data_IF_670349277814
#
_entry.id   IF_670349277814
#
_cell.length_a   1.000
_cell.length_b   1.000
_cell.length_c   1.000
_cell.angle_alpha   90.00
_cell.angle_beta   90.00
_cell.angle_gamma   90.00
#
_symmetry.space_group_name_H-M   'P 1'
#
loop_
_entity.id
_entity.type
_entity.pdbx_description
1 polymer ?
#
# COMPACT_ATOMS: atom_id res chain seq x y z
N UNK A 1 -39.33 -12.18 16.01
CA UNK A 1 -39.19 -13.83 15.96
C UNK A 1 -38.77 -14.31 15.06
N UNK A 2 -38.08 -14.96 14.58
CA UNK A 2 -37.29 -15.21 13.01
C UNK A 2 -37.85 -16.32 13.03
N UNK A 3 -38.69 -16.63 12.21
CA UNK A 3 -38.95 -17.82 11.33
C UNK A 3 -37.87 -19.01 11.29
N UNK A 4 -37.57 -20.06 12.00
CA UNK A 4 -36.80 -21.66 12.10
C UNK A 4 -36.91 -22.37 10.62
N UNK A 5 -35.90 -21.41 9.58
CA UNK A 5 -36.35 -21.96 7.95
C UNK A 5 -35.79 -20.93 6.53
N UNK A 6 -35.20 -19.68 7.55
CA UNK A 6 -34.48 -18.91 6.35
C UNK A 6 -32.95 -19.40 6.27
N UNK A 7 -32.78 -19.70 4.89
CA UNK A 7 -31.22 -19.80 5.68
C UNK A 7 -30.80 -18.63 4.59
N UNK A 8 -29.57 -18.17 5.43
CA UNK A 8 -29.04 -16.53 5.35
C UNK A 8 -28.15 -17.24 4.18
N UNK A 9 -27.47 -16.40 3.52
CA UNK A 9 -26.63 -16.63 2.54
C UNK A 9 -25.40 -16.52 2.91
N UNK A 10 -24.30 -16.89 3.31
CA UNK A 10 -22.70 -16.41 3.92
C UNK A 10 -22.31 -15.45 3.21
N UNK A 11 -21.72 -13.76 3.45
CA UNK A 11 -21.19 -13.58 3.10
C UNK A 11 -19.56 -13.48 2.75
N UNK A 12 -18.77 -14.22 3.72
CA UNK A 12 -17.34 -14.75 3.64
C UNK A 12 -17.30 -16.28 4.18
N UNK A 13 -16.69 -17.46 3.79
CA UNK A 13 -16.62 -18.38 3.96
C UNK A 13 -14.78 -18.38 4.04
N UNK A 14 -14.32 -18.70 5.31
CA UNK A 14 -13.33 -19.26 5.33
C UNK A 14 -13.17 -20.79 5.50
N UNK A 15 -12.55 -21.70 4.60
CA UNK A 15 -12.32 -23.16 4.79
C UNK A 15 -10.98 -23.12 4.71
N UNK A 16 -10.55 -24.22 5.96
CA UNK A 16 -9.46 -24.44 6.07
C UNK A 16 -8.04 -24.21 5.71
N UNK A 17 -8.57 -22.29 6.24
CA UNK A 17 -7.39 -21.39 6.01
C UNK A 17 -6.25 -21.75 6.80
N UNK A 18 -4.96 -21.68 5.92
CA UNK A 18 -3.33 -21.99 6.61
C UNK A 18 -2.91 -20.62 6.30
N UNK A 19 -1.85 -19.73 6.92
CA UNK A 19 -1.13 -19.31 6.80
C UNK A 19 0.44 -19.26 7.96
N UNK A 20 1.48 -19.44 7.06
CA UNK A 20 3.04 -19.38 7.43
C UNK A 20 3.62 -18.29 6.94
N UNK A 21 4.09 -17.73 8.36
CA UNK A 21 5.21 -16.87 7.63
C UNK A 21 6.81 -17.31 8.07
N UNK A 22 7.92 -17.65 6.97
CA UNK A 22 8.76 -18.65 6.74
C UNK A 22 10.15 -17.50 6.52
N UNK A 23 11.01 -17.02 7.83
CA UNK A 23 11.87 -16.42 7.38
C UNK A 23 13.06 -17.53 8.12
N UNK A 24 14.93 -16.98 7.70
CA UNK A 24 15.69 -17.32 7.58
C UNK A 24 15.87 -18.34 8.85
N UNK A 25 15.54 -18.14 9.87
CA UNK A 25 15.75 -18.70 11.33
C UNK A 25 14.63 -18.97 11.74
N UNK A 26 13.18 -18.90 11.50
CA UNK A 26 12.35 -19.64 12.02
C UNK A 26 10.90 -19.94 10.97
N UNK A 27 9.98 -20.74 11.46
CA UNK A 27 8.84 -21.00 10.50
C UNK A 27 7.53 -20.67 11.39
N UNK A 28 6.64 -19.39 11.77
CA UNK A 28 6.08 -18.87 12.61
C UNK A 28 4.21 -19.17 11.72
N UNK A 29 3.59 -20.33 11.83
CA UNK A 29 2.15 -20.42 12.04
C UNK A 29 1.49 -19.75 11.95
N UNK A 30 0.72 -18.24 11.47
CA UNK A 30 -0.51 -17.50 12.12
C UNK A 30 -1.34 -18.24 11.72
N UNK A 31 -2.16 -18.22 11.38
CA UNK A 31 -3.82 -19.39 11.05
C UNK A 31 -3.07 -20.97 10.40
N UNK A 32 -3.65 -21.75 11.33
CA UNK A 32 -3.70 -23.11 11.05
C UNK A 32 -5.58 -23.56 10.95
N UNK A 33 -5.47 -23.69 10.01
CA UNK A 33 -6.55 -24.53 9.38
C UNK A 33 -8.07 -24.30 9.85
N UNK A 34 -7.91 -22.61 9.87
CA UNK A 34 -9.41 -21.91 10.48
C UNK A 34 -10.46 -22.20 9.43
N UNK A 35 -11.26 -22.56 9.65
CA UNK A 35 -12.84 -22.47 9.23
C UNK A 35 -13.53 -21.69 9.92
N UNK A 36 -14.45 -20.23 9.17
CA UNK A 36 -15.34 -19.81 10.12
C UNK A 36 -16.08 -18.95 9.12
N UNK A 37 -17.38 -19.00 8.97
CA UNK A 37 -18.01 -18.11 7.58
C UNK A 37 -18.78 -17.10 8.42
N UNK A 38 -19.13 -16.11 7.91
CA UNK A 38 -19.90 -14.60 8.31
C UNK A 38 -20.58 -14.59 7.41
N UNK A 39 -22.01 -13.81 8.27
CA UNK A 39 -23.34 -13.14 7.72
C UNK A 39 -23.42 -12.22 7.44
N UNK A 40 -24.14 -11.55 6.35
CA UNK A 40 -24.66 -10.18 6.50
C UNK A 40 -25.28 -9.47 7.51
N UNK A 41 -24.67 -8.02 7.97
CA UNK A 41 -25.38 -7.60 8.53
C UNK A 41 -24.86 -7.95 10.17
N UNK A 42 -23.85 -8.25 11.05
CA UNK A 42 -23.24 -8.81 12.13
C UNK A 42 -22.69 -8.28 12.41
N UNK A 43 -22.29 -8.04 13.55
CA UNK A 43 -20.99 -7.35 14.67
C UNK A 43 -20.11 -8.35 15.15
N UNK A 44 -19.15 -9.10 14.35
CA UNK A 44 -17.84 -10.00 14.94
C UNK A 44 -16.70 -9.43 15.42
N UNK A 45 -16.60 -9.75 16.99
CA UNK A 45 -15.84 -9.59 17.50
C UNK A 45 -14.87 -10.97 17.83
N UNK A 46 -13.08 -10.77 16.87
CA UNK A 46 -12.34 -12.19 17.19
C UNK A 46 -11.72 -11.14 18.49
N UNK A 47 -11.77 -12.46 19.30
CA UNK A 47 -10.62 -12.37 20.91
C UNK A 47 -9.59 -12.90 20.52
N UNK A 48 -8.45 -13.02 21.42
CA UNK A 48 -7.41 -13.63 21.32
C UNK A 48 -5.70 -12.95 22.47
N UNK A 49 -5.56 -13.51 22.41
CA UNK A 49 -4.07 -13.22 23.03
C UNK A 49 -3.05 -12.07 21.63
N UNK A 50 -2.18 -11.33 22.26
CA UNK A 50 -1.35 -11.36 20.86
C UNK A 50 -0.23 -11.67 20.41
N UNK A 51 -0.55 -12.16 19.13
CA UNK A 51 0.48 -13.15 18.66
C UNK A 51 -0.88 -14.58 17.98
N UNK A 52 -2.29 -14.46 18.17
CA UNK A 52 -2.45 -15.42 17.86
C UNK A 52 -3.38 -15.48 16.56
N UNK A 53 -2.71 -14.82 15.85
CA UNK A 53 -3.11 -14.95 14.24
C UNK A 53 -4.47 -14.06 13.77
N UNK A 54 -4.82 -12.87 14.94
CA UNK A 54 -6.41 -12.16 14.50
C UNK A 54 -5.91 -11.22 13.47
N UNK A 55 -4.78 -10.54 13.47
CA UNK A 55 -4.28 -9.45 11.78
C UNK A 55 -3.98 -9.88 11.13
N UNK A 56 -3.70 -11.07 11.26
CA UNK A 56 -2.83 -11.64 9.91
C UNK A 56 -4.70 -12.33 9.45
N UNK A 57 -5.54 -13.06 10.08
CA UNK A 57 -6.75 -13.20 9.82
C UNK A 57 -7.32 -12.18 8.55
N UNK A 58 -7.68 -11.12 9.45
CA UNK A 58 -8.07 -9.59 9.03
C UNK A 58 -7.07 -9.70 7.43
N UNK A 59 -5.87 -9.63 7.45
CA UNK A 59 -5.29 -9.21 6.22
C UNK A 59 -5.79 -10.13 5.08
N UNK A 60 -6.39 -11.10 5.58
CA UNK A 60 -6.19 -12.26 4.64
C UNK A 60 -7.73 -12.12 4.25
N UNK A 61 -9.09 -12.03 5.23
CA UNK A 61 -9.98 -11.48 4.64
C UNK A 61 -10.23 -10.55 3.79
N UNK A 62 -9.37 -9.43 3.98
CA UNK A 62 -9.47 -8.07 3.46
C UNK A 62 -8.55 -8.14 2.09
N UNK A 63 -7.58 -9.22 1.55
CA UNK A 63 -6.94 -9.12 0.39
C UNK A 63 -5.52 -8.25 0.68
N UNK A 64 -5.15 -8.12 1.98
CA UNK A 64 -3.53 -7.40 2.13
C UNK A 64 -2.70 -8.51 2.01
N UNK A 65 -3.19 -10.15 2.88
CA UNK A 65 -2.46 -11.04 2.83
C UNK A 65 -2.93 -11.85 1.73
N UNK A 66 -2.05 -13.09 1.37
CA UNK A 66 -2.59 -14.38 0.63
C UNK A 66 -2.24 -15.73 1.80
N UNK A 67 -3.45 -15.89 2.07
CA UNK A 67 -2.83 -17.30 2.80
C UNK A 67 -2.63 -18.52 1.55
N UNK A 68 -1.85 -19.38 2.22
CA UNK A 68 -0.83 -20.42 2.04
C UNK A 68 -2.03 -21.75 0.99
N UNK A 69 -2.95 -22.04 1.89
CA UNK A 69 -3.60 -23.12 1.60
C UNK A 69 -5.21 -23.12 2.65
N UNK A 70 -6.38 -23.54 1.93
CA UNK A 70 -7.60 -23.56 1.77
C UNK A 70 -8.10 -22.93 0.93
N UNK A 71 -9.63 -22.56 1.15
CA UNK A 71 -10.24 -21.61 0.13
C UNK A 71 -10.88 -20.74 1.20
N UNK A 72 -10.95 -19.02 0.18
CA UNK A 72 -11.38 -18.24 1.26
C UNK A 72 -12.40 -17.95 0.06
N UNK A 73 -13.85 -18.05 0.21
CA UNK A 73 -14.89 -17.57 -0.93
C UNK A 73 -15.70 -16.66 -0.18
N UNK A 74 -16.13 -15.52 -1.21
CA UNK A 74 -17.18 -14.21 -1.22
C UNK A 74 -18.09 -14.45 -2.08
N UNK A 75 -19.08 -14.77 -1.81
CA UNK A 75 -19.79 -14.56 -1.80
C UNK A 75 -20.78 -16.15 -2.52
N UNK A 76 -19.96 -16.91 -2.16
CA UNK A 76 -20.03 -18.18 -2.37
C UNK A 76 -18.83 -18.37 -3.68
N UNK A 77 -17.95 -17.18 -4.14
CA UNK A 77 -17.06 -17.49 -5.02
C UNK A 77 -16.05 -17.51 -4.43
N UNK A 78 -15.32 -18.74 -5.01
CA UNK A 78 -14.00 -19.12 -4.50
C UNK A 78 -12.82 -18.17 -4.86
N UNK A 79 -11.57 -17.39 -4.03
CA UNK A 79 -10.73 -16.59 -4.41
C UNK A 79 -9.49 -17.13 -5.41
N UNK A 80 -9.22 -18.47 -5.09
CA UNK A 80 -8.26 -19.27 -5.60
C UNK A 80 -7.42 -18.35 -6.69
N UNK A 81 -8.63 -18.26 -7.85
CA UNK A 81 -8.46 -17.84 -9.38
C UNK A 81 -8.62 -16.33 -9.74
N UNK A 82 -8.38 -15.54 -8.40
CA UNK A 82 -8.62 -14.24 -8.07
C UNK A 82 -7.30 -13.07 -9.09
N UNK A 83 -7.44 -12.48 -9.88
CA UNK A 83 -6.33 -12.06 -10.64
C UNK A 83 -6.04 -10.66 -9.15
N UNK A 84 -5.10 -10.00 -9.31
CA UNK A 84 -4.25 -8.64 -8.90
C UNK A 84 -5.17 -7.76 -8.90
N UNK A 85 -6.17 -7.89 -10.57
CA UNK A 85 -7.01 -6.60 -10.42
C UNK A 85 -8.54 -7.24 -9.93
N UNK A 86 -9.01 -8.28 -9.54
CA UNK A 86 -9.80 -8.76 -8.43
C UNK A 86 -9.75 -8.41 -7.44
N UNK A 87 -8.20 -8.85 -6.29
CA UNK A 87 -8.31 -8.30 -5.39
C UNK A 87 -8.15 -6.87 -5.02
N UNK A 88 -7.47 -6.62 -5.82
CA UNK A 88 -7.69 -4.34 -6.08
C UNK A 88 -9.21 -3.94 -6.24
N UNK A 89 -10.38 -4.85 -6.63
CA UNK A 89 -11.76 -4.61 -7.51
C UNK A 89 -12.45 -4.86 -5.81
N UNK A 90 -12.27 -6.01 -5.39
CA UNK A 90 -12.45 -6.59 -3.96
C UNK A 90 -11.98 -5.11 -2.85
N UNK A 91 -10.85 -5.17 -2.85
CA UNK A 91 -10.54 -4.30 -1.52
C UNK A 91 -11.31 -2.61 -1.96
N UNK A 92 -11.38 -2.19 -2.64
CA UNK A 92 -11.77 -0.47 -2.74
C UNK A 92 -13.38 -0.30 -3.07
N UNK A 93 -13.80 -1.78 -3.65
CA UNK A 93 -15.24 -1.56 -3.50
C UNK A 93 -15.93 -2.59 -2.14
N UNK A 94 -15.56 -3.31 -1.51
CA UNK A 94 -16.11 -4.31 -0.76
C UNK A 94 -16.02 -4.16 1.04
N UNK A 95 -14.54 -3.57 0.94
CA UNK A 95 -14.06 -3.50 2.13
C UNK A 95 -13.62 -2.10 2.92
N UNK A 96 -13.68 -1.88 3.57
CA UNK A 96 -13.32 -0.41 4.55
C UNK A 96 -12.63 -1.00 5.84
N UNK A 97 -11.49 -0.69 5.81
CA UNK A 97 -10.26 -1.07 6.79
C UNK A 97 -10.29 0.28 8.05
N UNK A 98 -10.48 -0.06 9.32
CA UNK A 98 -9.98 0.79 9.99
C UNK A 98 -8.89 -0.04 11.10
N UNK A 99 -7.47 0.86 11.17
CA UNK A 99 -6.17 0.56 11.60
C UNK A 99 -6.38 0.82 12.69
N UNK A 100 -5.33 0.40 13.83
CA UNK A 100 -5.13 0.46 15.08
C UNK A 100 -4.22 1.70 15.36
N UNK A 101 -3.53 1.95 13.99
CA UNK A 101 -2.74 3.08 14.00
C UNK A 101 -3.04 4.65 13.20
N UNK A 102 -4.31 4.46 12.86
CA UNK A 102 -5.15 5.46 12.23
C UNK A 102 -4.92 5.73 10.40
N UNK A 103 -3.28 4.70 10.34
CA UNK A 103 -2.75 5.11 9.18
C UNK A 103 -3.13 6.57 7.87
N UNK A 104 -3.24 7.40 8.59
CA UNK A 104 -3.43 8.77 8.02
C UNK A 104 -2.43 9.56 7.55
N UNK A 105 -2.23 10.41 6.21
CA UNK A 105 -1.61 10.98 5.52
C UNK A 105 -1.30 12.13 6.58
N UNK A 106 0.32 12.10 7.22
CA UNK A 106 0.30 13.59 8.31
C UNK A 106 0.26 14.70 7.29
N UNK A 107 0.59 14.99 6.32
CA UNK A 107 1.11 16.55 5.39
C UNK A 107 -0.47 16.82 4.81
N UNK A 108 -1.33 16.00 4.71
CA UNK A 108 -3.00 16.23 3.90
C UNK A 108 -3.63 16.59 5.34
N UNK A 109 -4.61 17.15 4.54
CA UNK A 109 -6.06 17.43 5.80
C UNK A 109 -6.94 16.25 5.64
N UNK A 110 -7.95 16.29 6.66
CA UNK A 110 -8.75 15.33 7.11
C UNK A 110 -9.45 14.80 5.58
N UNK A 111 -10.10 15.92 5.11
CA UNK A 111 -10.76 15.93 4.33
C UNK A 111 -10.02 15.08 2.71
N UNK A 112 -8.91 15.79 2.51
CA UNK A 112 -7.71 14.92 1.34
C UNK A 112 -7.42 13.38 2.06
N UNK A 113 -7.47 13.31 3.53
CA UNK A 113 -7.71 11.76 3.55
C UNK A 113 -8.52 10.68 3.16
N UNK A 114 -9.85 11.46 3.74
CA UNK A 114 -11.03 10.65 3.47
C UNK A 114 -11.46 10.69 2.13
N UNK A 115 -10.91 11.83 1.21
CA UNK A 115 -11.09 12.14 -0.37
C UNK A 115 -10.20 11.10 -1.09
N UNK A 116 -9.00 10.42 -0.46
CA UNK A 116 -8.14 9.51 -1.13
C UNK A 116 -8.93 8.34 -1.48
N UNK A 117 -9.22 7.57 -0.81
CA UNK A 117 -9.87 6.09 -0.71
C UNK A 117 -10.61 6.23 -2.27
N UNK A 118 -12.32 7.60 -2.35
CA UNK A 118 -12.42 8.13 -3.66
C UNK A 118 -11.82 7.74 -5.24
N UNK A 119 -10.55 8.24 -4.85
CA UNK A 119 -9.18 8.50 -5.79
C UNK A 119 -9.07 7.31 -7.12
N UNK A 120 -9.64 6.22 -6.60
CA UNK A 120 -9.00 4.60 -6.89
C UNK A 120 -10.62 4.66 -7.91
N UNK A 121 -11.62 4.96 -7.81
CA UNK A 121 -13.10 4.53 -8.16
C UNK A 121 -13.26 5.31 -9.59
N UNK A 122 -12.34 6.42 -9.96
CA UNK A 122 -12.80 7.03 -10.78
C UNK A 122 -13.99 8.21 -10.57
N UNK A 123 -14.08 8.53 -9.74
CA UNK A 123 -15.30 9.61 -9.14
C UNK A 123 -14.27 11.27 -9.55
N UNK A 124 -15.10 11.95 -10.43
CA UNK A 124 -14.67 13.47 -10.48
C UNK A 124 -14.19 14.13 -9.23
N UNK A 125 -13.65 15.16 -9.06
CA UNK A 125 -13.04 15.75 -8.05
C UNK A 125 -13.88 16.38 -6.72
N UNK A 126 -15.19 17.22 -7.64
CA UNK A 126 -16.05 17.69 -7.16
C UNK A 126 -16.80 16.91 -6.55
N UNK A 127 -16.99 15.74 -6.94
CA UNK A 127 -17.89 14.54 -6.10
C UNK A 127 -17.33 14.21 -5.02
N UNK A 128 -16.11 13.53 -5.16
CA UNK A 128 -15.02 13.23 -3.91
C UNK A 128 -14.77 14.16 -3.05
N UNK A 129 -14.80 15.43 -2.83
CA UNK A 129 -14.81 16.34 -2.18
C UNK A 129 -16.19 16.18 -1.52
N UNK A 130 -16.93 16.37 -2.18
CA UNK A 130 -18.33 16.16 -0.97
C UNK A 130 -18.80 15.50 -0.59
N UNK A 131 -18.63 14.36 -1.52
CA UNK A 131 -18.77 12.92 -0.48
C UNK A 131 -17.50 12.71 0.71
N UNK A 132 -16.83 13.13 0.58
CA UNK A 132 -15.95 13.14 1.94
C UNK A 132 -16.04 14.37 3.05
N UNK A 133 -16.23 15.30 2.49
CA UNK A 133 -17.20 16.26 3.89
C UNK A 133 -18.73 15.96 4.38
N UNK A 134 -19.62 15.15 3.46
CA UNK A 134 -20.49 14.17 4.11
C UNK A 134 -20.39 12.97 5.03
N UNK A 135 -19.23 12.61 4.72
CA UNK A 135 -18.32 11.11 5.42
C UNK A 135 -17.98 12.00 6.64
N UNK A 136 -17.01 12.71 6.85
CA UNK A 136 -16.77 13.71 8.00
C UNK A 136 -17.42 14.40 8.55
N UNK A 137 -18.42 14.62 7.81
CA UNK A 137 -20.43 15.62 8.68
C UNK A 137 -20.64 14.47 9.56
N UNK A 138 -20.71 13.03 8.95
CA UNK A 138 -21.36 11.77 9.42
C UNK A 138 -20.81 11.08 11.05
N UNK A 139 -19.52 11.74 10.71
CA UNK A 139 -18.19 11.38 11.97
C UNK A 139 -18.19 12.62 13.23
N UNK A 140 -19.15 13.37 12.81
CA UNK A 140 -18.94 14.97 13.92
C UNK A 140 -17.69 15.68 13.29
N UNK A 141 -17.16 15.92 12.90
CA UNK A 141 -15.36 16.21 11.99
C UNK A 141 -16.38 17.21 11.18
N UNK A 142 -17.12 17.75 10.48
CA UNK A 142 -17.44 18.64 9.51
C UNK A 142 -17.11 20.23 9.34
N UNK A 143 -16.73 20.98 10.69
CA UNK A 143 -15.99 21.67 11.03
C UNK A 143 -14.09 21.35 10.90
N UNK A 144 -14.07 20.43 11.01
CA UNK A 144 -12.21 19.92 11.27
C UNK A 144 -11.71 19.42 9.84
N UNK A 145 -13.12 19.58 8.65
CA UNK A 145 -11.83 19.14 7.22
C UNK A 145 -10.70 19.76 6.91
N UNK A 146 -10.56 20.86 7.30
CA UNK A 146 -9.03 21.52 7.07
C UNK A 146 -8.38 21.36 7.97
N UNK A 147 -8.51 20.62 8.67
CA UNK A 147 -7.06 20.36 10.18
C UNK A 147 -6.36 19.37 9.66
N UNK A 148 -4.96 18.89 10.19
CA UNK A 148 -3.84 17.88 9.32
C UNK A 148 -4.35 17.01 10.88
N UNK A 149 -3.77 15.51 10.57
CA UNK A 149 -4.07 14.76 11.49
C UNK A 149 -3.28 15.00 12.98
N UNK A 150 -2.12 15.84 12.83
CA UNK A 150 -1.50 16.62 14.10
C UNK A 150 -1.93 17.33 15.06
N UNK A 151 -3.34 17.74 14.31
CA UNK A 151 -3.93 19.01 15.03
C UNK A 151 -5.21 18.24 15.62
N UNK A 152 -5.59 17.06 15.78
CA UNK A 152 -6.29 16.43 16.07
C UNK A 152 -6.09 15.58 17.47
N UNK A 153 -7.16 14.68 18.06
CA UNK A 153 -6.97 13.68 19.13
C UNK A 153 -6.97 12.55 18.45
N UNK A 154 -6.48 11.50 19.09
CA UNK A 154 -6.38 10.30 18.89
C UNK A 154 -8.07 9.83 18.78
N UNK A 155 -8.97 10.00 19.46
CA UNK A 155 -10.50 9.46 18.59
C UNK A 155 -11.02 10.43 17.71
N UNK A 156 -10.49 11.30 17.46
CA UNK A 156 -11.19 11.97 16.51
C UNK A 156 -10.02 11.87 14.78
N UNK A 157 -8.77 11.24 15.10
CA UNK A 157 -7.86 10.31 14.23
C UNK A 157 -8.39 9.34 13.79
N UNK A 158 -9.41 8.49 14.85
CA UNK A 158 -9.96 7.19 14.58
C UNK A 158 -11.26 7.27 13.46
N UNK A 159 -12.15 8.65 14.05
CA UNK A 159 -13.50 8.74 12.99
C UNK A 159 -13.34 9.46 12.02
N UNK A 160 -11.78 9.54 11.60
CA UNK A 160 -11.65 10.20 10.30
C UNK A 160 -11.57 8.71 9.79
N UNK A 161 -10.28 7.86 9.68
CA UNK A 161 -10.15 6.51 9.82
C UNK A 161 -11.13 5.51 9.76
N UNK A 162 -12.11 5.89 10.21
CA UNK A 162 -13.74 5.44 9.96
C UNK A 162 -14.96 6.05 8.94
N UNK A 163 -14.57 7.16 9.15
CA UNK A 163 -14.82 8.13 7.73
C UNK A 163 -14.43 7.59 6.22
N UNK A 164 -13.08 7.25 6.35
CA UNK A 164 -12.20 6.88 5.01
C UNK A 164 -12.71 5.30 4.57
N UNK A 165 -12.88 4.79 5.58
CA UNK A 165 -13.07 3.20 5.41
C UNK A 165 -14.68 3.05 4.60
N UNK A 166 -15.55 3.86 4.93
CA UNK A 166 -16.88 3.79 4.96
C UNK A 166 -17.21 4.75 3.68
N UNK A 167 -16.72 5.99 3.11
CA UNK A 167 -16.65 6.48 1.94
C UNK A 167 -17.01 5.92 0.58
N UNK A 168 -16.57 4.75 0.64
CA UNK A 168 -17.20 4.02 -0.95
C UNK A 168 -17.93 3.16 -0.75
N UNK A 169 -18.78 2.90 0.57
CA UNK A 169 -20.03 2.24 0.75
C UNK A 169 -19.77 0.97 0.82
N UNK A 170 -18.61 0.08 1.43
CA UNK A 170 -18.17 -1.07 1.76
C UNK A 170 -19.16 -2.05 2.49
N UNK A 171 -19.27 -3.18 1.87
CA UNK A 171 -20.44 -3.85 2.62
C UNK A 171 -19.72 -4.53 3.94
N UNK A 172 -18.33 -4.46 3.77
CA UNK A 172 -17.36 -4.96 4.85
C UNK A 172 -16.36 -4.00 5.25
N UNK A 173 -16.52 -3.73 6.60
CA UNK A 173 -15.57 -3.54 7.26
C UNK A 173 -14.50 -4.02 8.62
N UNK A 174 -13.28 -3.99 7.91
CA UNK A 174 -12.57 -4.70 8.80
C UNK A 174 -11.52 -3.69 10.04
N UNK A 175 -11.76 -3.98 11.66
CA UNK A 175 -11.18 -2.89 12.34
C UNK A 175 -10.18 -3.81 13.10
N UNK A 176 -9.16 -3.23 12.94
CA UNK A 176 -7.91 -4.20 13.66
C UNK A 176 -7.70 -2.95 14.85
N UNK A 177 -8.04 -3.47 16.26
CA UNK A 177 -7.83 -2.98 17.40
C UNK A 177 -8.26 -1.49 17.54
N UNK A 178 -9.48 -1.34 16.86
CA UNK A 178 -10.06 0.12 16.93
C UNK A 178 -9.96 1.32 18.13
N UNK A 179 -9.70 0.59 19.60
CA UNK A 179 -9.96 1.48 20.46
C UNK A 179 -8.81 1.40 21.10
N UNK A 180 -7.76 0.97 20.39
CA UNK A 180 -6.22 0.14 21.57
C UNK A 180 -5.43 1.68 21.76
N UNK A 181 -5.87 2.72 21.27
CA UNK A 181 -5.03 3.50 21.50
C UNK A 181 -5.67 4.78 21.93
N UNK A 182 -7.06 4.95 22.82
CA UNK A 182 -8.11 5.75 23.46
C UNK A 182 -8.34 5.62 24.40
N UNK A 183 -7.90 6.55 25.30
CA UNK A 183 -9.06 6.84 26.71
C UNK A 183 -10.59 5.65 26.28
N UNK A 184 -11.14 5.71 27.67
CA UNK A 184 -12.42 4.99 27.94
C UNK A 184 -13.61 5.65 27.15
N UNK A 185 -13.29 7.13 27.50
CA UNK A 185 -14.98 7.73 26.94
C UNK A 185 -14.79 7.96 25.17
N UNK A 186 -13.89 8.31 24.76
CA UNK A 186 -13.17 8.03 23.23
C UNK A 186 -13.67 6.54 22.75
N UNK A 187 -13.17 5.47 23.13
CA UNK A 187 -13.46 4.30 22.96
C UNK A 187 -14.88 3.56 22.64
N UNK A 188 -15.89 4.16 23.90
CA UNK A 188 -17.45 4.02 23.90
C UNK A 188 -17.77 4.63 22.65
N UNK A 189 -17.69 5.87 22.07
CA UNK A 189 -17.57 6.86 21.03
C UNK A 189 -17.60 6.45 19.78
N UNK A 190 -15.83 5.60 19.48
CA UNK A 190 -15.87 4.70 18.53
C UNK A 190 -16.47 3.46 18.03
N UNK A 191 -17.00 2.48 19.43
CA UNK A 191 -17.73 1.43 19.34
C UNK A 191 -19.08 1.81 19.09
N UNK A 192 -19.69 2.33 19.48
CA UNK A 192 -21.62 3.22 19.01
C UNK A 192 -21.45 3.50 17.55
N UNK A 193 -20.31 4.04 17.04
CA UNK A 193 -20.29 4.00 15.99
C UNK A 193 -19.90 2.79 14.45
N UNK A 194 -19.19 2.24 15.30
CA UNK A 194 -19.20 0.85 14.49
C UNK A 194 -20.19 0.05 14.97
N UNK A 195 -20.93 0.00 16.00
CA UNK A 195 -22.12 -0.68 15.89
C UNK A 195 -23.08 -0.33 15.09
N UNK A 196 -23.39 0.75 14.72
CA UNK A 196 -24.21 1.97 14.24
C UNK A 196 -24.07 1.44 12.73
N UNK A 197 -22.61 1.31 12.00
CA UNK A 197 -22.37 0.55 10.63
C UNK A 197 -22.84 -0.66 10.63
N UNK A 198 -22.71 -1.57 11.85
CA UNK A 198 -22.92 -3.21 11.74
C UNK A 198 -24.85 -3.65 11.83
N UNK A 199 -25.60 -2.29 11.85
CA UNK A 199 -26.90 -2.51 11.35
C UNK A 199 -27.35 -2.83 10.18
N UNK A 200 -26.43 -2.52 9.19
CA UNK A 200 -26.86 -2.82 7.70
C UNK A 200 -25.01 -3.58 7.06
N UNK A 201 -24.19 -3.51 7.52
CA UNK A 201 -22.89 -3.81 6.93
C UNK A 201 -22.34 -5.15 7.91
N UNK A 202 -21.50 -6.00 7.73
CA UNK A 202 -20.66 -7.11 8.36
C UNK A 202 -19.49 -5.97 8.73
N UNK A 203 -19.29 -6.11 10.38
CA UNK A 203 -18.51 -5.61 10.67
C UNK A 203 -17.64 -6.88 11.21
N UNK A 204 -16.28 -6.81 10.80
CA UNK A 204 -15.31 -8.06 12.11
C UNK A 204 -14.28 -6.85 12.92
N UNK A 205 -14.71 -7.04 13.90
CA UNK A 205 -13.38 -6.48 14.90
C UNK A 205 -12.49 -7.72 15.35
N UNK A 206 -11.15 -6.98 15.14
CA UNK A 206 -10.14 -7.86 16.43
C UNK A 206 -9.73 -6.76 17.21
N UNK A 207 -9.65 -7.72 18.76
CA UNK A 207 -9.42 -7.20 20.00
C UNK A 207 -9.10 -7.41 21.01
N UNK A 208 -7.77 -7.28 21.91
CA UNK A 208 -7.67 -8.27 23.10
C UNK A 208 -8.09 -7.68 24.50
N UNK A 209 -9.45 -6.95 24.32
CA UNK A 209 -10.32 -6.04 25.16
C UNK A 209 -11.39 -7.11 25.21
N UNK A 210 -11.72 -8.27 26.35
CA UNK A 210 -13.08 -8.62 26.00
C UNK A 210 -14.59 -8.05 26.28
N UNK A 211 -14.29 -6.73 27.49
CA UNK A 211 -15.22 -6.15 27.84
C UNK A 211 -16.37 -5.30 26.98
N UNK A 212 -15.50 -4.55 26.07
CA UNK A 212 -15.93 -3.96 24.75
C UNK A 212 -16.32 -4.89 23.63
N UNK A 213 -15.50 -6.26 23.70
CA UNK A 213 -16.23 -7.30 22.85
C UNK A 213 -17.43 -7.53 23.47
N UNK A 214 -17.80 -8.13 24.30
CA UNK A 214 -19.21 -8.28 25.07
C UNK A 214 -20.11 -7.55 24.96
N UNK A 215 -19.97 -6.02 24.92
CA UNK A 215 -21.24 -5.42 25.47
C UNK A 215 -21.55 -4.76 23.56
N UNK A 216 -20.42 -4.60 22.48
CA UNK A 216 -20.71 -4.62 21.78
C UNK A 216 -21.06 -5.67 20.73
N UNK A 217 -20.32 -6.65 20.35
CA UNK A 217 -20.56 -7.24 19.24
C UNK A 217 -21.64 -8.28 19.63
N UNK A 218 -22.42 -8.50 18.76
CA UNK A 218 -23.61 -9.98 18.43
C UNK A 218 -22.76 -11.38 18.71
N UNK A 219 -21.58 -11.18 18.17
CA UNK A 219 -21.13 -12.56 17.77
C UNK A 219 -19.64 -12.41 18.32
N UNK A 220 -19.07 -13.64 19.42
CA UNK A 220 -17.28 -13.54 19.28
C UNK A 220 -17.34 -14.67 19.07
N UNK A 221 -15.73 -14.69 18.26
CA UNK A 221 -15.02 -15.72 17.85
C UNK A 221 -13.43 -15.77 18.90
N UNK A 222 -13.10 -16.64 18.96
CA UNK A 222 -11.97 -16.90 20.06
C UNK A 222 -10.92 -17.60 19.02
N UNK A 223 -9.64 -16.83 19.26
CA UNK A 223 -8.86 -17.23 18.60
C UNK A 223 -7.28 -17.36 19.44
N UNK A 224 -6.91 -18.76 19.44
CA UNK A 224 -4.97 -18.83 19.90
C UNK A 224 -4.77 -20.00 18.95
N UNK A 225 -3.65 -19.34 19.17
CA UNK A 225 -2.42 -20.53 18.74
C UNK A 225 -2.65 -20.60 16.52
N UNK A 226 -3.31 -19.41 15.90
CA UNK A 226 -3.55 -19.36 14.73
C UNK A 226 -5.04 -20.61 14.51
N UNK A 227 -5.48 -20.79 15.68
CA UNK A 227 -7.03 -21.74 15.61
C UNK A 227 -7.94 -21.11 15.90
N UNK A 228 -9.37 -21.06 15.89
CA UNK A 228 -10.62 -21.01 16.17
C UNK A 228 -10.68 -22.56 17.70
N UNK A 229 -10.45 -21.09 18.84
CA UNK A 229 -10.96 -21.94 19.83
C UNK A 229 -12.38 -22.36 20.39
N UNK A 230 -13.11 -21.44 20.23
CA UNK A 230 -14.61 -20.88 20.96
C UNK A 230 -15.58 -19.99 19.88
N UNK A 231 -16.38 -20.47 19.59
CA UNK A 231 -17.61 -19.42 18.54
C UNK A 231 -19.00 -19.37 19.46
N UNK A 232 -19.34 -18.46 19.71
CA UNK A 232 -21.03 -17.79 20.44
C UNK A 232 -22.12 -18.24 19.55
N UNK A 233 -22.25 -18.12 18.51
CA UNK A 233 -22.84 -18.47 17.42
C UNK A 233 -22.49 -19.11 15.95
N UNK A 234 -22.16 -19.83 15.88
CA UNK A 234 -21.41 -20.64 14.97
C UNK A 234 -22.19 -20.93 13.84
N UNK A 235 -21.91 -20.50 12.47
CA UNK A 235 -22.65 -20.60 11.00
C UNK A 235 -22.50 -21.49 10.47
N UNK A 236 -23.22 -22.48 9.66
CA UNK A 236 -22.66 -23.46 8.81
C UNK A 236 -22.85 -23.07 7.26
N UNK A 237 -22.11 -22.47 6.64
CA UNK A 237 -22.13 -21.99 5.10
C UNK A 237 -22.50 -23.09 4.54
N UNK A 238 -22.27 -24.42 4.60
CA UNK A 238 -22.59 -25.43 4.02
C UNK A 238 -23.46 -25.40 3.26
N UNK A 239 -24.54 -25.26 3.78
CA UNK A 239 -26.40 -25.12 3.22
C UNK A 239 -26.42 -23.81 2.59
N UNK A 240 -25.55 -22.77 2.50
CA UNK A 240 -26.25 -21.65 2.17
C UNK A 240 -26.63 -21.09 0.22
N UNK A 241 -28.13 -20.89 0.34
CA UNK A 241 -27.53 -20.26 -0.94
C UNK A 241 -26.35 -19.17 -1.50
N UNK A 242 -26.48 -19.01 -3.11
CA UNK A 242 -25.36 -18.60 -3.87
C UNK A 242 -26.33 -17.21 -3.94
N UNK A 243 -25.38 -16.63 -3.20
CA UNK A 243 -26.02 -14.73 -3.21
C UNK A 243 -25.45 -14.43 -4.48
N UNK A 244 -26.39 -13.49 -5.31
CA UNK A 244 -26.17 -12.64 -6.72
C UNK A 244 -25.07 -11.97 -5.97
N UNK A 245 -24.12 -11.95 -6.87
CA UNK A 245 -22.81 -11.11 -7.09
C UNK A 245 -23.08 -9.94 -7.62
N UNK A 246 -22.93 -8.74 -6.14
CA UNK A 246 -23.41 -7.39 -6.81
C UNK A 246 -22.14 -7.22 -8.11
N UNK A 247 -22.83 -6.21 -9.01
CA UNK A 247 -21.59 -5.84 -9.62
C UNK A 247 -20.69 -4.96 -9.48
N UNK A 248 -19.65 -4.86 -9.85
CA UNK A 248 -18.75 -4.45 -9.26
C UNK A 248 -17.88 -3.38 -10.12
N UNK A 249 -17.94 -2.13 -8.95
CA UNK A 249 -17.35 -1.14 -9.96
C UNK A 249 -16.13 -1.19 -10.30
N UNK A 250 -15.72 -0.84 -11.77
CA UNK A 250 -14.50 -0.57 -12.40
C UNK A 250 -13.43 0.44 -11.68
N UNK A 251 -12.43 -0.43 -11.12
CA UNK A 251 -11.35 0.52 -10.77
C UNK A 251 -10.56 0.96 -11.93
N UNK A 252 -10.63 2.58 -11.77
CA UNK A 252 -9.82 3.39 -12.67
C UNK A 252 -9.16 4.48 -12.52
N UNK A 253 -7.87 4.91 -12.50
CA UNK A 253 -7.72 6.24 -11.98
C UNK A 253 -7.01 6.18 -13.37
N UNK A 254 -7.22 8.13 -13.28
CA UNK A 254 -7.22 8.90 -14.08
C UNK A 254 -5.23 9.21 -14.37
N UNK A 255 -4.42 8.60 -15.58
CA UNK A 255 -3.40 9.05 -15.27
C UNK A 255 -2.86 10.36 -15.36
N UNK A 256 -4.03 11.66 -15.21
CA UNK A 256 -3.54 12.89 -14.65
C UNK A 256 -3.66 12.98 -13.42
N UNK A 257 -4.57 11.99 -12.51
CA UNK A 257 -4.58 12.18 -11.37
C UNK A 257 -3.34 11.56 -11.00
N UNK A 258 -2.96 10.20 -11.31
CA UNK A 258 -1.62 9.17 -10.58
C UNK A 258 -0.35 10.11 -11.04
N UNK A 259 -0.30 11.28 -11.71
CA UNK A 259 1.00 12.25 -11.84
C UNK A 259 0.64 13.35 -10.81
N UNK A 260 -0.72 13.73 -10.36
CA UNK A 260 -0.33 14.73 -9.71
C UNK A 260 -0.41 14.25 -8.04
N UNK A 261 -0.73 13.03 -7.82
CA UNK A 261 -0.66 12.72 -6.62
C UNK A 261 0.91 11.99 -6.90
N UNK A 262 1.64 11.78 -7.54
CA UNK A 262 2.87 11.73 -7.38
C UNK A 262 3.77 12.75 -7.19
N UNK A 263 3.88 14.04 -8.35
CA UNK A 263 4.32 15.19 -8.41
C UNK A 263 4.17 15.83 -6.75
N UNK A 264 2.62 16.06 -6.15
CA UNK A 264 2.58 16.44 -4.75
C UNK A 264 3.35 15.70 -3.55
N UNK A 265 3.42 14.24 -3.66
CA UNK A 265 4.15 13.45 -2.92
C UNK A 265 5.67 13.99 -2.90
N UNK A 266 6.43 14.31 -3.87
CA UNK A 266 7.83 14.36 -4.25
C UNK A 266 7.98 15.90 -3.56
N UNK A 267 6.67 16.64 -3.97
CA UNK A 267 7.26 18.41 -3.15
C UNK A 267 6.83 18.26 -1.63
N UNK A 268 6.52 17.18 -1.35
CA UNK A 268 5.82 16.79 0.31
C UNK A 268 7.45 16.79 0.57
N UNK A 269 8.42 16.18 0.65
CA UNK A 269 9.81 15.72 0.87
C UNK A 269 10.79 16.54 0.12
N UNK A 270 10.45 18.40 -0.02
CA UNK A 270 11.28 18.83 -0.59
C UNK A 270 12.52 19.05 -0.12
N UNK A 271 13.08 18.91 0.93
CA UNK A 271 14.63 18.59 1.30
C UNK A 271 15.20 17.15 0.61
N UNK A 272 14.87 16.30 0.74
CA UNK A 272 15.13 15.13 -0.09
C UNK A 272 14.99 14.91 -1.51
N UNK A 273 13.87 15.66 -1.99
CA UNK A 273 13.84 15.58 -3.65
C UNK A 273 15.47 16.54 -3.94
N UNK A 274 15.57 17.82 -3.40
CA UNK A 274 16.28 18.42 -3.61
C UNK A 274 17.83 18.23 -3.46
N UNK A 275 17.84 17.65 -2.31
CA UNK A 275 18.98 16.47 -2.64
C UNK A 275 19.74 15.65 -3.43
N UNK A 276 18.12 14.63 -3.67
CA UNK A 276 18.44 13.74 -4.59
C UNK A 276 18.78 14.38 -6.34
N UNK A 277 17.83 15.32 -6.67
CA UNK A 277 18.35 16.07 -7.69
C UNK A 277 19.54 17.21 -8.07
N UNK A 278 20.03 17.37 -6.86
CA UNK A 278 21.27 17.97 -6.77
C UNK A 278 22.71 17.02 -6.64
N UNK A 279 22.51 16.01 -6.16
CA UNK A 279 23.41 14.78 -6.27
C UNK A 279 23.45 13.97 -8.09
N UNK A 280 22.28 13.78 -8.53
CA UNK A 280 21.82 13.80 -9.75
C UNK A 280 22.90 14.28 -10.70
N UNK A 281 22.43 15.97 -10.32
CA UNK A 281 23.20 17.17 -11.05
C UNK A 281 24.63 16.93 -11.13
N UNK A 282 25.31 16.64 -10.10
CA UNK A 282 26.64 16.80 -10.22
C UNK A 282 27.45 15.93 -11.23
N UNK A 283 26.80 14.65 -11.34
CA UNK A 283 27.46 13.89 -12.11
C UNK A 283 27.43 14.60 -13.84
N UNK A 284 26.17 15.13 -14.02
CA UNK A 284 25.68 15.60 -15.74
C UNK A 284 26.28 17.20 -16.01
N UNK A 285 26.90 17.45 -14.75
CA UNK A 285 27.69 18.93 -14.74
C UNK A 285 29.18 18.76 -14.54
N UNK A 286 29.52 17.45 -14.24
CA UNK A 286 31.20 17.04 -14.94
C UNK A 286 30.73 16.52 -15.87
N UNK A 287 30.30 15.83 -16.37
CA UNK A 287 30.55 15.48 -17.85
C UNK A 287 30.40 16.48 -18.82
N UNK A 288 29.43 17.23 -18.79
CA UNK A 288 29.24 18.90 -18.91
C UNK A 288 30.61 19.77 -18.95
N UNK A 289 31.11 19.75 -18.03
CA UNK A 289 32.42 20.63 -17.86
C UNK A 289 33.65 20.26 -18.42
N UNK A 290 33.46 18.79 -18.36
CA UNK A 290 34.90 17.92 -19.13
C UNK A 290 34.58 17.92 -20.62
N UNK A 291 33.41 18.03 -21.27
CA UNK A 291 33.42 18.50 -23.07
C UNK A 291 33.17 19.50 -23.23
N UNK A 292 32.97 20.52 -22.02
CA UNK A 292 33.30 22.26 -22.75
C UNK A 292 34.90 22.48 -22.45
N UNK A 293 35.22 21.73 -21.55
CA UNK A 293 36.97 22.03 -21.32
C UNK A 293 37.68 21.75 -22.67
N UNK A 294 37.27 19.94 -22.60
CA UNK A 294 37.81 19.73 -24.25
C UNK A 294 37.87 20.24 -25.35
N UNK A 295 36.27 20.92 -25.44
CA UNK A 295 36.22 21.18 -26.41
C UNK A 295 36.97 22.75 -26.95
N UNK A 296 37.09 23.50 -25.76
CA UNK A 296 37.66 24.87 -25.38
C UNK A 296 39.24 24.91 -25.86
N UNK A 297 39.74 23.79 -25.35
CA UNK A 297 41.40 23.31 -25.44
C UNK A 297 41.11 22.76 -27.01
N UNK A 298 40.60 22.22 -27.70
CA UNK A 298 40.75 22.09 -29.20
C UNK A 298 40.32 22.95 -30.14
N UNK A 299 39.73 24.03 -29.48
CA UNK A 299 39.03 25.29 -30.25
C UNK A 299 40.93 26.55 -30.05
N UNK A 300 41.66 26.17 -28.81
CA UNK A 300 42.35 26.97 -28.19
C UNK A 300 43.59 26.55 -29.66
N UNK A 301 43.72 25.04 -29.58
CA UNK A 301 44.88 24.48 -30.35
C UNK A 301 44.65 24.60 -32.03
N UNK A 302 43.72 24.63 -32.52
CA UNK A 302 43.05 24.82 -33.68
C UNK A 302 43.57 26.75 -33.92
N UNK A 303 42.91 27.47 -33.12
CA UNK A 303 43.25 28.85 -33.92
C UNK A 303 44.56 29.27 -33.47
N UNK A 304 45.22 28.77 -32.81
CA UNK A 304 46.25 28.66 -32.57
C UNK A 304 47.71 28.21 -33.15
N UNK A 305 47.18 27.10 -33.77
CA UNK A 305 47.87 26.67 -34.92
C UNK A 305 47.75 27.42 -36.42
N UNK A 306 46.66 28.84 -36.56
CA UNK A 306 46.51 29.10 -37.74
C UNK A 306 47.46 30.76 -37.89
N UNK A 307 48.06 31.29 -36.47
CA UNK A 307 48.88 32.40 -36.19
C UNK A 307 50.23 32.22 -36.55
N UNK A 308 50.73 31.58 -36.53
CA UNK A 308 52.65 31.32 -36.32
C UNK A 308 52.52 29.89 -36.76
N UNK A 309 52.80 30.05 -38.42
CA UNK A 309 53.71 29.14 -39.18
C UNK A 309 55.01 29.61 -38.96
N UNK A 310 55.99 28.86 -37.67
CA UNK A 310 57.21 28.86 -37.42
C UNK A 310 57.72 28.22 -39.16
N UNK A 311 58.19 29.13 -40.07
CA UNK A 311 58.94 27.99 -41.05
C UNK A 311 60.43 27.33 -40.34
N UNK A 312 60.23 26.03 -39.89
CA UNK A 312 61.42 25.06 -39.60
C UNK A 312 62.22 25.26 -40.95
N UNK A 313 63.55 25.62 -41.11
CA UNK A 313 64.26 25.29 -42.05
C UNK A 313 64.02 23.98 -42.40
N UNK A 314 63.56 23.79 -43.78
CA UNK A 314 63.72 22.09 -44.12
C UNK A 314 65.24 21.87 -44.08
N UNK A 315 65.52 20.93 -43.33
CA UNK A 315 66.65 19.73 -43.08
C UNK A 315 66.65 18.87 -44.43
N UNK A 316 67.14 19.42 -45.06
CA UNK A 316 67.51 18.34 -46.36
C UNK A 316 68.30 17.20 -45.92
N UNK A 317 67.88 16.11 -45.72
CA UNK A 317 67.79 14.46 -45.55
C UNK A 317 68.71 13.75 -46.27
N UNK A 318 69.17 14.32 -47.90
CA UNK A 318 68.82 13.59 -49.15
C UNK A 318 70.60 13.40 -49.38
N UNK A 319 71.85 14.16 -48.59
CA UNK A 319 72.99 14.40 -49.01
C UNK A 319 73.74 13.81 -48.35
N UNK A 320 73.85 12.83 -47.15
CA UNK A 320 74.96 11.69 -47.10
C UNK A 320 74.45 10.28 -46.87
N UNK A 321 74.45 9.55 -47.59
CA UNK A 321 74.17 8.46 -48.06
C UNK A 321 75.59 8.08 -49.25
N UNK A 322 76.95 7.93 -48.87
CA UNK A 322 77.51 7.58 -49.73
C UNK A 322 77.59 6.06 -49.16
N UNK A 323 77.66 4.92 -50.13
CA UNK A 323 77.85 3.74 -49.73
C UNK A 323 79.70 3.61 -49.70
N UNK A 324 79.90 2.85 -48.97
CA UNK A 324 80.94 2.35 -48.56
C UNK A 324 81.26 0.85 -48.81
N UNK A 325 81.95 1.28 -50.29
CA UNK A 325 82.70 -0.15 -50.91
C UNK A 325 83.65 -1.07 -49.75
N UNK A 326 83.27 -2.32 -49.31
CA UNK A 326 83.97 -3.27 -48.72
C UNK A 326 84.59 -4.16 -49.83
N UNK A 327 85.99 -3.77 -49.41
CA UNK A 327 87.14 -4.86 -50.66
C UNK A 327 87.33 -5.95 -49.43
N UNK A 328 86.98 -6.80 -49.81
CA UNK A 328 87.09 -8.37 -49.43
C UNK A 328 88.66 -8.71 -48.94
N UNK A 329 88.76 -8.99 -47.98
CA UNK A 329 90.63 -9.92 -47.88
C UNK A 329 90.09 -10.71 -46.71
N UNK A 330 90.21 -11.75 -47.30
CA UNK A 330 90.27 -13.34 -46.36
C UNK A 330 91.24 -13.59 -45.22
N UNK A 331 91.34 -13.76 -44.37
CA UNK A 331 92.15 -14.38 -43.00
C UNK A 331 91.67 -14.59 -42.13
N UNK A 332 91.99 -16.30 -42.23
CA UNK A 332 91.28 -17.40 -40.98
C UNK A 332 92.50 -17.40 -40.12
N UNK A 333 91.90 -18.32 -39.01
CA UNK A 333 92.69 -18.79 -37.89
C UNK A 333 92.01 -18.84 -36.32
N UNK A 334 91.55 -19.75 -36.16
CA UNK A 334 91.75 -20.47 -35.27
C UNK A 334 90.12 -20.53 -34.33
#
# INVERSE_FOLDING_TARGET
>A
MRTAGERLPSMLDLRVICKRYVTQSFTQVALDSVSLSFRDNEFVAILGPSGSGKTTMLNVIGGLDHFDSGDLLIDGISTKDFSDRDWDAYRNNRIGFVFQSYNLIPHQSILENVELALTLTGVGHAERRQRARKALEAVGLGEHVDKRPNQLSGGQMQRVAIARALINDPEIVLADEPTGALDSTTSVQVMDLLKDVARDRLVIMVTHNPELAYQYATRIVSLADGKVTDDSDPFDATEAARREAKPTRKTSMSFVTALGLSARNLMTKKGRTAMTAFAGSIGIIGIAAILALSNGVNGYIKNGRGGHALKLPAYDFQTRLRPVVHDGRTGGYR
#
